data_IF_834052575822
#
_entry.id   IF_834052575822
#
_cell.length_a   1.000
_cell.length_b   1.000
_cell.length_c   1.000
_cell.angle_alpha   90.00
_cell.angle_beta   90.00
_cell.angle_gamma   90.00
#
_symmetry.space_group_name_H-M   'P 1'
#
loop_
_entity.id
_entity.type
_entity.pdbx_description
1 polymer ?
#
# COMPACT_ATOMS: atom_id res chain seq x y z
N UNK A 1 10.62 -28.38 2.62
CA UNK A 1 11.47 -27.63 2.12
C UNK A 1 10.94 -26.12 2.24
N UNK A 2 11.08 -25.17 3.22
CA UNK A 2 11.09 -24.04 3.57
C UNK A 2 10.96 -23.09 2.41
N UNK A 3 10.62 -23.16 1.46
CA UNK A 3 10.88 -21.93 0.24
C UNK A 3 10.94 -20.68 0.35
N UNK A 4 11.24 -19.74 0.66
CA UNK A 4 10.68 -18.77 0.55
C UNK A 4 10.95 -18.59 -1.14
N UNK A 5 9.58 -16.90 -1.50
CA UNK A 5 9.46 -16.57 -2.96
C UNK A 5 11.06 -15.91 -2.97
N UNK A 6 11.15 -16.03 -4.41
CA UNK A 6 12.39 -14.60 -4.71
C UNK A 6 11.98 -13.46 -4.19
N UNK A 7 11.18 -12.78 -4.08
CA UNK A 7 10.74 -11.52 -3.85
C UNK A 7 10.70 -11.74 -2.11
N UNK A 8 9.91 -12.43 -1.72
CA UNK A 8 10.14 -12.52 0.05
C UNK A 8 11.63 -12.39 0.58
N UNK A 9 12.78 -13.30 0.26
CA UNK A 9 14.04 -13.10 0.54
C UNK A 9 14.75 -12.06 -0.14
N UNK A 10 14.16 -11.35 -1.14
CA UNK A 10 15.00 -10.07 -1.36
C UNK A 10 14.09 -9.11 -0.44
N UNK A 11 12.97 -9.23 0.14
CA UNK A 11 12.63 -8.28 0.92
C UNK A 11 13.19 -8.67 2.41
N UNK A 12 13.58 -9.94 3.09
CA UNK A 12 14.06 -9.90 4.29
C UNK A 12 15.37 -9.35 4.74
N UNK A 13 16.25 -9.98 3.15
CA UNK A 13 17.74 -9.08 3.15
C UNK A 13 17.80 -7.60 3.16
N UNK A 14 16.99 -6.88 2.26
CA UNK A 14 16.91 -5.56 2.54
C UNK A 14 16.56 -4.70 3.90
N UNK A 15 15.26 -5.62 4.19
CA UNK A 15 14.72 -5.01 5.63
C UNK A 15 15.79 -5.39 6.77
N UNK A 16 15.98 -6.88 6.60
CA UNK A 16 16.85 -7.29 8.22
C UNK A 16 18.37 -6.64 7.87
N UNK A 17 19.06 -6.54 7.05
CA UNK A 17 20.40 -6.19 6.61
C UNK A 17 20.34 -4.32 6.27
N UNK A 18 21.49 -3.94 6.96
CA UNK A 18 22.12 -2.80 7.17
C UNK A 18 23.39 -3.13 6.07
N UNK A 19 23.95 -2.08 5.75
CA UNK A 19 25.21 -1.51 5.32
C UNK A 19 26.10 -1.59 6.05
N UNK A 20 25.62 -1.18 7.77
CA UNK A 20 26.43 -1.44 8.59
C UNK A 20 26.25 -2.12 9.81
N UNK A 21 25.79 -3.13 9.57
CA UNK A 21 24.97 -4.33 10.49
C UNK A 21 24.86 -5.92 10.02
N UNK A 22 25.63 -6.70 10.55
CA UNK A 22 25.09 -8.22 10.48
C UNK A 22 23.91 -8.35 10.58
N UNK A 23 23.51 -9.33 9.86
CA UNK A 23 22.09 -10.08 10.00
C UNK A 23 22.28 -11.68 9.73
N UNK A 24 21.45 -12.08 11.62
CA UNK A 24 21.74 -13.30 11.07
C UNK A 24 20.67 -13.91 10.47
N UNK A 25 20.66 -15.04 9.44
CA UNK A 25 19.45 -15.52 8.91
C UNK A 25 19.17 -16.97 9.45
N UNK A 26 17.56 -16.71 9.75
CA UNK A 26 16.89 -18.10 10.43
C UNK A 26 15.67 -18.21 9.34
N UNK A 27 15.64 -19.36 8.34
CA UNK A 27 14.51 -19.30 7.27
C UNK A 27 13.17 -19.24 8.17
N UNK A 28 13.02 -19.49 9.43
CA UNK A 28 11.28 -19.39 10.11
C UNK A 28 11.65 -18.01 10.72
N UNK A 29 12.51 -17.15 10.98
CA UNK A 29 11.86 -16.16 11.33
C UNK A 29 11.66 -15.11 9.80
N UNK A 30 12.56 -15.23 9.30
CA UNK A 30 12.17 -14.91 7.45
C UNK A 30 10.78 -14.72 7.09
N UNK A 31 10.27 -16.13 7.66
CA UNK A 31 8.76 -16.29 7.40
C UNK A 31 8.27 -15.65 7.94
N UNK A 32 8.15 -15.70 9.00
CA UNK A 32 7.53 -14.81 9.85
C UNK A 32 7.35 -13.27 10.13
N UNK A 33 8.11 -12.67 9.65
CA UNK A 33 8.74 -11.05 8.90
C UNK A 33 7.89 -10.97 8.44
N UNK A 34 8.21 -11.48 6.79
CA UNK A 34 7.17 -11.48 5.59
C UNK A 34 5.79 -11.55 5.52
N UNK A 35 5.33 -12.77 6.41
CA UNK A 35 3.60 -12.66 6.55
C UNK A 35 3.44 -11.56 7.59
N UNK A 36 4.00 -11.39 8.38
CA UNK A 36 3.30 -10.12 9.42
C UNK A 36 3.20 -8.96 8.31
N UNK A 37 4.43 -8.45 7.92
CA UNK A 37 4.22 -7.33 7.00
C UNK A 37 3.82 -7.52 5.79
N UNK A 38 4.31 -8.30 5.15
CA UNK A 38 3.86 -8.32 3.76
C UNK A 38 2.20 -8.52 3.45
N UNK A 39 2.02 -10.15 4.20
CA UNK A 39 0.99 -10.65 3.62
C UNK A 39 -0.61 -10.01 4.56
N UNK A 40 0.27 -10.06 6.04
CA UNK A 40 -0.89 -9.35 7.03
C UNK A 40 -1.36 -8.08 6.99
N UNK A 41 -0.35 -7.23 6.73
CA UNK A 41 -0.56 -5.94 6.43
C UNK A 41 -1.10 -5.38 5.09
N UNK A 42 0.06 -5.72 4.39
CA UNK A 42 -0.35 -5.06 3.00
C UNK A 42 -1.21 -5.76 2.18
N UNK A 43 -1.57 -7.10 1.55
CA UNK A 43 -1.51 -7.52 0.89
C UNK A 43 -3.02 -8.09 1.48
N UNK A 44 -3.13 -8.00 2.59
CA UNK A 44 -4.58 -8.31 3.08
C UNK A 44 -5.19 -6.62 3.25
N UNK A 45 -4.79 -6.19 3.45
CA UNK A 45 -5.59 -4.29 2.83
C UNK A 45 -6.14 -4.13 1.33
N UNK A 46 -5.03 -4.66 0.40
CA UNK A 46 -5.20 -4.44 -0.52
C UNK A 46 -6.76 -5.43 -0.97
N UNK A 47 -6.79 -6.96 -0.61
CA UNK A 47 -7.47 -7.65 -1.09
C UNK A 47 -9.11 -7.34 -0.41
N UNK A 48 -9.11 -6.90 1.08
CA UNK A 48 -10.31 -5.95 1.36
C UNK A 48 -10.62 -4.57 0.77
N UNK A 49 -9.97 -4.12 0.25
CA UNK A 49 -10.34 -2.71 -0.13
C UNK A 49 -10.63 -2.66 -1.86
N UNK A 50 -9.99 -4.16 -2.66
CA UNK A 50 -10.24 -4.56 -3.81
C UNK A 50 -11.56 -5.16 -3.96
N UNK A 51 -12.19 -5.68 -2.93
CA UNK A 51 -13.22 -6.87 -2.85
C UNK A 51 -14.81 -5.91 -3.61
N UNK A 52 -15.23 -7.28 -4.02
CA UNK A 52 -16.55 -6.49 -4.84
C UNK A 52 -17.49 -6.29 -4.04
N UNK A 53 -17.34 -6.92 -2.53
CA UNK A 53 -17.91 -6.75 -1.59
C UNK A 53 -18.10 -5.04 -0.91
N UNK A 54 -16.77 -4.39 -1.32
CA UNK A 54 -16.99 -3.08 -0.62
C UNK A 54 -16.64 -1.78 -1.85
N UNK A 55 -15.82 -2.79 -3.01
CA UNK A 55 -15.24 -1.92 -4.03
C UNK A 55 -16.56 -2.68 -5.03
N UNK A 56 -17.36 -2.17 -5.12
CA UNK A 56 -18.24 -2.35 -5.79
C UNK A 56 -18.65 -2.45 -7.74
N UNK A 57 -17.68 -0.95 -7.77
CA UNK A 57 -17.06 -0.73 -9.15
C UNK A 57 -15.93 -1.32 -9.82
N UNK A 58 -15.09 -2.12 -8.57
CA UNK A 58 -13.69 -2.78 -8.94
C UNK A 58 -12.68 -1.42 -9.47
N UNK A 59 -13.38 -0.62 -9.69
CA UNK A 59 -12.36 1.12 -9.85
C UNK A 59 -11.94 1.78 -8.80
N UNK A 60 -11.14 2.22 -8.93
CA UNK A 60 -10.38 3.71 -7.72
C UNK A 60 -11.88 4.74 -8.03
N UNK A 61 -12.32 5.09 -6.74
CA UNK A 61 -13.01 6.19 -6.86
C UNK A 61 -12.31 7.31 -7.17
N UNK A 62 -13.17 8.41 -7.68
CA UNK A 62 -12.38 10.00 -7.89
C UNK A 62 -12.53 10.30 -6.71
N UNK A 63 -11.40 11.36 -6.07
CA UNK A 63 -11.34 12.24 -4.95
C UNK A 63 -11.93 13.04 -4.65
N UNK A 64 -12.90 13.18 -3.61
CA UNK A 64 -14.34 14.50 -3.13
C UNK A 64 -13.82 14.90 -1.71
N UNK A 65 -13.13 15.96 -2.05
CA UNK A 65 -12.86 16.58 -1.14
C UNK A 65 -13.57 17.09 0.35
N UNK A 66 -15.03 17.70 -0.25
CA UNK A 66 -15.98 17.61 0.65
C UNK A 66 -16.26 16.77 1.41
N UNK A 67 -16.36 15.39 0.67
CA UNK A 67 -16.72 14.15 1.52
C UNK A 67 -15.61 13.60 1.94
N UNK A 68 -14.20 13.91 1.80
CA UNK A 68 -12.72 14.22 3.15
C UNK A 68 -13.15 14.81 4.14
N UNK A 69 -13.44 15.63 3.95
CA UNK A 69 -13.59 16.75 5.02
C UNK A 69 -15.07 16.65 6.25
N UNK A 70 -15.83 16.12 5.41
CA UNK A 70 -16.84 15.04 6.34
C UNK A 70 -16.73 14.21 7.16
N UNK A 71 -16.10 13.06 6.28
CA UNK A 71 -15.56 12.10 7.19
C UNK A 71 -14.83 11.17 7.22
N UNK A 72 -13.81 12.27 7.78
CA UNK A 72 -12.91 12.05 8.52
C UNK A 72 -12.24 13.18 9.34
N UNK A 73 -11.52 12.68 10.53
CA UNK A 73 -10.96 13.58 11.51
C UNK A 73 -9.60 14.58 11.00
N UNK A 74 -9.21 15.27 12.02
CA UNK A 74 -8.10 16.25 11.23
C UNK A 74 -6.69 15.50 11.55
N UNK A 75 -6.53 14.51 12.12
CA UNK A 75 -5.41 13.66 12.11
C UNK A 75 -5.80 12.86 10.54
N UNK A 76 -6.42 11.99 10.34
CA UNK A 76 -6.81 10.99 9.40
C UNK A 76 -6.33 12.36 8.21
N UNK A 77 -6.95 13.28 7.77
CA UNK A 77 -7.00 14.15 6.86
C UNK A 77 -5.24 14.39 6.66
N UNK A 78 -4.92 14.95 7.83
CA UNK A 78 -3.50 15.48 7.81
C UNK A 78 -2.26 14.01 7.63
N UNK A 79 -2.48 12.87 7.82
CA UNK A 79 -1.42 11.31 7.08
C UNK A 79 -2.02 11.36 6.11
N UNK A 80 -3.34 11.44 5.34
CA UNK A 80 -3.03 11.86 3.94
C UNK A 80 -2.21 12.54 3.34
N UNK A 81 -2.80 14.01 3.62
CA UNK A 81 -1.75 15.28 2.99
C UNK A 81 -0.46 15.04 3.54
N UNK A 82 0.25 14.06 3.51
CA UNK A 82 1.98 14.12 3.97
C UNK A 82 2.10 13.35 3.18
N UNK A 83 1.26 12.06 2.78
CA UNK A 83 1.62 11.11 1.26
C UNK A 83 2.57 11.25 0.27
N UNK A 84 1.91 12.45 -0.36
CA UNK A 84 2.91 13.27 -1.62
C UNK A 84 4.55 13.51 -1.08
N UNK A 85 4.57 13.93 0.13
CA UNK A 85 6.14 13.37 0.76
C UNK A 85 6.72 12.50 0.85
N UNK A 86 5.92 11.27 1.01
CA UNK A 86 7.01 9.94 1.35
C UNK A 86 7.70 9.73 0.35
N UNK A 87 7.57 9.40 -1.09
CA UNK A 87 8.45 9.34 -2.34
C UNK A 87 9.81 10.60 -1.54
N UNK A 88 9.99 11.68 -1.01
CA UNK A 88 10.97 12.14 -1.46
C UNK A 88 12.37 11.77 0.10
N UNK A 89 11.42 10.87 0.70
CA UNK A 89 12.12 10.48 2.05
C UNK A 89 12.37 9.48 1.97
N UNK A 90 11.74 8.79 0.99
CA UNK A 90 12.12 7.23 0.11
C UNK A 90 13.49 7.09 -0.44
N UNK A 91 13.04 8.28 -1.09
CA UNK A 91 14.22 8.71 -2.06
C UNK A 91 15.40 8.86 -1.51
N UNK A 92 15.67 9.47 -0.33
CA UNK A 92 17.07 10.07 0.51
C UNK A 92 17.41 8.76 0.85
N UNK A 93 16.60 7.80 1.32
CA UNK A 93 16.94 6.39 2.17
C UNK A 93 17.43 5.74 1.36
N UNK A 94 17.09 5.61 -0.09
CA UNK A 94 17.47 4.52 -1.33
C UNK A 94 18.83 5.47 -1.68
N UNK A 95 19.14 6.20 -1.62
CA UNK A 95 20.56 7.19 -2.12
C UNK A 95 21.59 6.61 -0.92
N UNK A 96 21.02 6.58 0.48
CA UNK A 96 21.79 6.13 1.26
C UNK A 96 21.94 5.01 1.27
N UNK A 97 21.27 4.06 0.77
CA UNK A 97 21.22 2.36 0.69
C UNK A 97 20.57 1.80 2.29
N UNK A 98 20.20 3.00 2.57
CA UNK A 98 19.34 2.59 4.36
C UNK A 98 17.81 1.70 3.81
N UNK A 99 17.72 0.65 2.67
CA UNK A 99 16.80 -0.06 2.81
C UNK A 99 15.32 -0.41 3.83
N UNK A 100 15.74 -1.03 4.94
CA UNK A 100 15.14 -0.85 6.09
C UNK A 100 14.69 0.29 6.19
N UNK A 101 14.76 1.63 6.19
CA UNK A 101 14.34 2.88 6.61
C UNK A 101 12.82 3.05 5.46
N UNK A 102 13.56 2.37 4.40
CA UNK A 102 11.99 2.71 3.30
C UNK A 102 11.20 2.06 3.32
N UNK A 103 11.39 0.83 3.93
CA UNK A 103 10.46 -0.34 4.32
C UNK A 103 9.82 0.15 5.74
N UNK A 104 10.51 0.81 6.68
CA UNK A 104 9.90 0.90 7.65
C UNK A 104 9.12 2.41 7.77
N UNK A 105 9.12 3.34 6.62
CA UNK A 105 8.11 4.65 6.06
C UNK A 105 7.20 4.26 5.71
N UNK A 106 7.31 3.57 4.58
CA UNK A 106 5.89 2.93 3.99
C UNK A 106 5.19 1.74 4.60
N UNK A 107 5.84 0.84 5.32
CA UNK A 107 4.75 -0.06 6.24
C UNK A 107 4.24 1.33 7.04
N UNK A 108 4.75 2.11 7.58
CA UNK A 108 3.48 3.11 8.62
C UNK A 108 2.73 3.56 7.95
N UNK A 109 2.48 3.71 6.81
CA UNK A 109 1.47 4.47 5.69
C UNK A 109 0.92 3.07 5.89
N UNK A 110 0.83 2.00 5.19
CA UNK A 110 -0.19 0.99 5.54
C UNK A 110 -0.82 0.52 6.45
N UNK A 111 0.20 0.41 7.77
CA UNK A 111 -0.27 0.36 8.77
C UNK A 111 -1.67 1.47 9.41
N UNK A 112 -1.34 2.38 8.89
CA UNK A 112 -2.39 3.40 9.34
C UNK A 112 -3.68 3.58 8.57
N UNK A 113 -3.56 2.90 7.03
CA UNK A 113 -4.20 2.58 6.53
C UNK A 113 -5.22 1.87 6.62
N UNK A 114 -4.25 0.61 6.74
CA UNK A 114 -4.86 -0.16 7.72
C UNK A 114 -6.15 -0.04 8.69
N UNK A 115 -5.46 0.39 9.71
CA UNK A 115 -6.27 1.17 10.91
C UNK A 115 -7.54 2.31 10.18
N UNK A 116 -7.49 2.51 9.71
CA UNK A 116 -8.08 3.77 9.12
C UNK A 116 -9.43 2.79 8.37
N UNK A 117 -9.55 1.88 7.52
CA UNK A 117 -9.97 1.09 6.96
C UNK A 117 -10.80 0.17 7.85
N UNK A 118 -10.51 0.00 8.97
CA UNK A 118 -10.86 -0.99 10.18
C UNK A 118 -11.74 -0.38 11.15
N UNK A 119 -11.18 1.24 11.26
CA UNK A 119 -11.78 1.89 12.13
C UNK A 119 -13.27 2.57 11.73
N UNK A 120 -13.37 2.86 9.87
CA UNK A 120 -14.63 2.80 9.45
C UNK A 120 -15.59 1.76 9.22
N UNK A 121 -15.21 0.70 9.58
CA UNK A 121 -15.85 -1.07 9.19
C UNK A 121 -16.94 -0.52 8.01
N UNK A 122 -16.02 -0.61 6.66
CA UNK A 122 -16.51 -0.38 5.20
C UNK A 122 -17.62 -1.56 4.69
N UNK A 123 -17.33 -3.26 5.23
CA UNK A 123 -18.43 -3.83 5.30
C UNK A 123 -19.82 -3.40 5.90
N UNK A 124 -20.07 -2.72 7.17
CA UNK A 124 -21.41 -2.02 7.20
C UNK A 124 -21.53 -1.09 6.40
N UNK A 125 -20.67 0.04 6.30
CA UNK A 125 -21.09 0.77 5.86
C UNK A 125 -22.18 0.37 4.21
N UNK A 126 -21.54 -0.32 2.97
CA UNK A 126 -21.42 -0.75 1.90
C UNK A 126 -23.19 -0.89 2.04
N UNK A 127 -23.78 -1.59 3.04
CA UNK A 127 -24.78 -2.00 3.05
C UNK A 127 -26.29 -1.08 3.16
N UNK A 128 -25.67 0.11 3.15
CA UNK A 128 -26.62 1.41 2.92
C UNK A 128 -26.50 1.73 2.17
N UNK A 129 -26.72 2.30 0.95
CA UNK A 129 -26.95 2.85 -0.44
C UNK A 129 -26.68 4.66 0.32
N UNK A 130 -27.32 5.15 1.08
CA UNK A 130 -26.81 6.40 1.42
C UNK A 130 -25.44 6.51 1.93
N UNK A 131 -25.01 5.97 2.30
CA UNK A 131 -23.04 6.03 2.69
C UNK A 131 -22.15 5.42 1.99
N UNK A 132 -22.75 5.40 0.56
CA UNK A 132 -21.87 5.02 -0.84
C UNK A 132 -20.75 6.28 -0.91
N UNK A 133 -21.17 7.60 -0.51
CA UNK A 133 -20.28 8.87 -0.84
C UNK A 133 -18.44 8.35 0.39
N UNK A 134 -19.41 8.17 1.22
CA UNK A 134 -18.52 7.69 2.55
C UNK A 134 -17.62 6.45 1.83
N UNK A 135 -17.97 5.39 1.97
CA UNK A 135 -17.52 4.16 1.07
C UNK A 135 -16.17 4.46 0.04
N UNK A 136 -16.82 5.34 -0.94
CA UNK A 136 -15.75 5.82 -2.09
C UNK A 136 -14.80 6.63 -1.55
N UNK A 137 -15.11 7.94 -0.68
CA UNK A 137 -14.00 8.25 0.21
C UNK A 137 -13.03 7.65 0.50
N UNK A 138 -13.30 6.69 1.71
CA UNK A 138 -12.33 5.83 2.18
C UNK A 138 -11.76 4.64 1.18
N UNK A 139 -12.27 4.08 -0.13
CA UNK A 139 -11.92 3.26 -0.76
C UNK A 139 -10.60 4.11 -1.53
N UNK A 140 -11.21 5.57 -2.33
CA UNK A 140 -10.16 6.35 -2.56
C UNK A 140 -8.70 6.32 -1.78
N UNK A 141 -8.95 7.01 -0.14
CA UNK A 141 -7.79 7.36 0.39
C UNK A 141 -7.14 6.02 0.78
N UNK A 142 -7.66 5.11 1.01
CA UNK A 142 -7.22 3.90 1.01
C UNK A 142 -6.41 3.12 0.05
N UNK A 143 -6.66 3.26 -1.82
CA UNK A 143 -6.31 2.88 -2.65
C UNK A 143 -5.01 4.02 -2.80
N UNK A 144 -5.42 5.00 -2.66
CA UNK A 144 -4.30 5.74 -2.90
C UNK A 144 -3.19 6.13 -2.33
N UNK A 145 -3.45 5.57 -0.98
CA UNK A 145 -1.58 5.24 -0.38
C UNK A 145 -1.42 3.94 -0.62
N UNK A 146 -2.05 2.65 -0.65
CA UNK A 146 -1.66 1.76 -0.71
C UNK A 146 -0.82 1.87 -2.70
N UNK A 147 -1.40 2.58 -3.26
CA UNK A 147 -1.00 2.91 -4.79
C UNK A 147 0.73 3.44 -4.34
N UNK A 148 0.59 4.52 -4.05
CA UNK A 148 1.81 5.29 -3.80
C UNK A 148 3.35 3.97 -2.91
N UNK A 149 2.46 3.62 -1.94
CA UNK A 149 3.39 2.58 -1.13
C UNK A 149 3.77 1.68 -2.39
N UNK A 150 2.82 0.85 -3.13
CA UNK A 150 3.58 0.09 -3.84
C UNK A 150 4.14 0.05 -4.48
N UNK A 151 4.10 1.69 -5.50
CA UNK A 151 5.07 2.11 -6.45
C UNK A 151 6.69 1.92 -5.26
N UNK A 152 6.42 2.67 -4.16
CA UNK A 152 8.11 2.66 -3.39
C UNK A 152 8.62 1.39 -2.82
N UNK A 153 8.04 0.41 -2.71
CA UNK A 153 8.17 -0.83 -2.52
C UNK A 153 8.70 -1.24 -3.79
N UNK A 154 8.88 -1.39 -5.21
CA UNK A 154 8.90 -1.83 -6.14
C UNK A 154 11.00 -2.30 -6.17
N UNK A 155 11.38 -1.60 -5.64
CA UNK A 155 12.89 -1.82 -5.40
C UNK A 155 13.05 -2.95 -3.95
N UNK A 156 11.82 -3.29 -3.46
CA UNK A 156 12.24 -3.93 -2.15
C UNK A 156 11.43 -5.71 -2.79
N UNK A 157 10.09 -5.57 -3.37
CA UNK A 157 8.99 -6.14 -3.82
C UNK A 157 8.72 -6.14 -5.02
N UNK A 158 9.39 -6.49 -6.07
CA UNK A 158 9.41 -5.91 -7.17
C UNK A 158 8.09 -6.55 -8.25
N UNK A 159 7.97 -8.21 -7.78
CA UNK A 159 6.66 -8.51 -8.51
C UNK A 159 5.49 -8.60 -7.51
N UNK A 160 5.01 -8.27 -6.43
CA UNK A 160 3.94 -8.08 -5.81
C UNK A 160 3.47 -6.59 -5.88
N UNK A 161 4.90 -5.57 -5.54
CA UNK A 161 4.22 -4.05 -5.83
C UNK A 161 3.56 -3.93 -7.00
N UNK A 162 4.13 -4.75 -8.41
CA UNK A 162 2.87 -4.09 -9.45
C UNK A 162 1.76 -4.66 -9.69
N UNK A 163 1.29 -6.08 -8.98
CA UNK A 163 0.44 -6.74 -9.02
C UNK A 163 -0.20 -5.87 -8.70
N UNK A 164 -0.32 -5.25 -7.35
CA UNK A 164 -1.01 -4.64 -6.48
C UNK A 164 -1.58 -3.27 -7.09
N UNK A 165 -0.66 -2.60 -7.52
CA UNK A 165 -0.27 -1.43 -8.51
C UNK A 165 -1.85 -1.80 -9.68
N UNK A 166 -1.75 -2.40 -10.19
CA UNK A 166 -2.79 -3.00 -11.36
C UNK A 166 -4.45 -3.34 -10.69
N UNK A 167 -4.24 -3.62 -9.31
CA UNK A 167 -5.50 -3.55 -8.66
C UNK A 167 -6.07 -2.65 -7.79
N UNK A 168 -4.83 -2.11 -7.50
CA UNK A 168 -5.64 -0.35 -6.94
C UNK A 168 -5.43 0.42 -7.71
N UNK A 169 -4.62 0.87 -9.37
CA UNK A 169 -5.52 1.08 -11.02
C UNK A 169 -5.69 0.51 -11.30
N UNK A 170 -6.74 0.74 -11.69
CA UNK A 170 -7.74 -0.02 -13.20
C UNK A 170 -6.58 1.69 -13.89
N UNK A 171 -4.99 1.34 -14.57
CA UNK A 171 -4.78 2.25 -15.35
C UNK A 171 -5.77 2.45 -16.37
N UNK A 172 -5.85 3.74 -16.12
CA UNK A 172 -6.71 5.16 -17.30
C UNK A 172 -6.39 3.88 -18.38
N UNK A 173 -7.02 3.18 -18.86
CA UNK A 173 -7.06 2.68 -20.40
C UNK A 173 -6.00 3.62 -21.66
N UNK A 174 -4.58 4.20 -21.81
CA UNK A 174 -4.28 5.03 -23.14
C UNK A 174 -3.37 3.55 -23.23
N UNK A 175 -3.87 2.75 -24.25
CA UNK A 175 -2.91 2.01 -25.34
C UNK A 175 -2.69 2.92 -26.39
N UNK A 176 -1.93 3.86 -26.33
CA UNK A 176 -1.19 4.49 -27.64
C UNK A 176 -0.15 3.28 -28.06
N UNK A 177 -0.52 2.91 -29.34
CA UNK A 177 0.54 1.75 -30.15
C UNK A 177 0.84 0.44 -29.23
N UNK A 178 0.15 0.03 -27.97
CA UNK A 178 0.96 -0.95 -27.64
C UNK A 178 1.13 -1.09 -26.96
N UNK A 179 2.47 0.31 -26.33
CA UNK A 179 3.38 0.55 -25.02
C UNK A 179 2.63 0.82 -23.52
N UNK A 180 3.14 0.77 -22.44
CA UNK A 180 2.65 1.16 -21.97
C UNK A 180 3.22 2.23 -21.31
N UNK A 181 2.83 3.62 -21.39
CA UNK A 181 3.81 4.93 -20.99
C UNK A 181 3.38 5.23 -19.57
N UNK A 182 4.23 5.15 -18.28
CA UNK A 182 4.21 5.72 -17.29
C UNK A 182 3.86 7.28 -17.51
N UNK A 183 3.54 8.54 -17.17
CA UNK A 183 3.89 9.60 -16.67
C UNK A 183 3.89 9.33 -15.62
N UNK A 184 5.15 10.12 -14.88
CA UNK A 184 5.68 10.75 -13.56
C UNK A 184 4.38 12.09 -13.50
#
# INVERSE_FOLDING_TARGET
>A
MNKLTMSGFRYFLLKSGSVFTSCNYNGQVAKEVINAKVVNTYLNLLSRSSSKSINKRGMLPSFDEAGFRTFFTQEERTMFNRLPHLPETCITHYQGLLCHKVSEAVFEYIRWSNKLFNDHEPWYLCKDPTNDRHVNCLLHVTMETLRVCSILLQPLIPGHSWTSVRSTCIVTSLVENGQVVLRL
#
